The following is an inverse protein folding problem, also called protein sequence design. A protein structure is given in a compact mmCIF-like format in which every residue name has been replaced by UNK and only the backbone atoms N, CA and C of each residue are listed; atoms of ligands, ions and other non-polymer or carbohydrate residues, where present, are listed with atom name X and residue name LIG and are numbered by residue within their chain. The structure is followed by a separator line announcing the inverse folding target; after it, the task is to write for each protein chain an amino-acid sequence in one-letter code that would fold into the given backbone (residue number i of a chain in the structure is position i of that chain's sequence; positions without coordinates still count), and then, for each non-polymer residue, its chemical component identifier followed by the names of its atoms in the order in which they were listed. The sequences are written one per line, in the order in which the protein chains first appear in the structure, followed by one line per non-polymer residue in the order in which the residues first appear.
data_IF_437445264114
#
_entry.id   IF_437445264114
#
_cell.length_a   1.000
_cell.length_b   1.000
_cell.length_c   1.000
_cell.angle_alpha   90.00
_cell.angle_beta   90.00
_cell.angle_gamma   90.00
#
_symmetry.space_group_name_H-M   'P 1'
#
loop_
_entity.id
_entity.type
_entity.pdbx_description
1 polymer ?
#
# COMPACT_ATOMS: atom_id res chain seq x y z
N UNK A 1 7.84 -54.08 -12.05
CA UNK A 1 9.04 -53.60 -11.36
C UNK A 1 8.77 -51.76 -12.13
N UNK A 2 8.03 -50.69 -11.29
CA UNK A 2 8.04 -49.62 -11.20
C UNK A 2 9.03 -48.79 -10.59
N UNK A 3 9.73 -48.07 -10.82
CA UNK A 3 11.08 -47.22 -10.41
C UNK A 3 10.20 -45.64 -9.76
N UNK A 4 9.44 -45.52 -9.11
CA UNK A 4 9.05 -43.81 -8.53
C UNK A 4 10.40 -43.33 -7.91
N UNK A 5 10.50 -42.15 -9.12
CA UNK A 5 11.64 -41.35 -8.68
C UNK A 5 10.73 -40.42 -7.70
N UNK A 6 11.55 -40.52 -6.75
CA UNK A 6 11.31 -39.33 -5.68
C UNK A 6 12.29 -38.14 -5.76
N UNK A 7 12.07 -37.11 -6.58
CA UNK A 7 12.57 -35.65 -6.80
C UNK A 7 12.50 -34.86 -5.55
N UNK A 8 13.63 -34.71 -4.53
CA UNK A 8 13.94 -33.58 -3.48
C UNK A 8 13.19 -32.41 -3.98
N UNK A 9 11.59 -32.00 -3.03
CA UNK A 9 11.35 -30.60 -2.89
C UNK A 9 12.97 -29.81 -2.03
N UNK A 10 13.58 -28.84 -2.88
CA UNK A 10 14.54 -27.76 -2.32
C UNK A 10 13.60 -26.88 -1.75
N UNK A 11 13.54 -27.00 -0.61
CA UNK A 11 12.82 -25.71 0.53
C UNK A 11 13.77 -24.75 0.19
N UNK A 12 14.01 -23.51 -0.06
CA UNK A 12 14.09 -22.41 -0.28
C UNK A 12 13.76 -21.49 0.96
N UNK A 13 14.27 -21.78 1.92
CA UNK A 13 14.17 -21.01 2.98
C UNK A 13 14.60 -19.19 2.87
N UNK A 14 13.36 -18.77 2.13
CA UNK A 14 13.36 -17.19 2.47
C UNK A 14 13.92 -16.57 3.45
N UNK A 15 14.89 -15.86 4.06
CA UNK A 15 15.20 -15.10 4.74
C UNK A 15 15.10 -13.74 4.26
N UNK A 16 13.74 -13.22 4.44
CA UNK A 16 13.30 -12.06 4.24
C UNK A 16 13.71 -11.21 5.10
N UNK A 17 15.20 -10.42 5.10
CA UNK A 17 14.82 -9.20 6.05
C UNK A 17 14.02 -8.44 5.49
N UNK A 18 12.57 -7.82 5.83
CA UNK A 18 11.83 -6.81 5.69
C UNK A 18 12.85 -5.58 6.58
N UNK A 19 13.17 -5.07 5.59
CA UNK A 19 13.93 -3.18 6.29
C UNK A 19 12.38 -2.93 6.53
N UNK A 20 11.84 -2.52 8.10
CA UNK A 20 10.72 -2.04 8.18
C UNK A 20 10.92 -0.68 8.06
N UNK A 21 10.49 0.34 7.24
CA UNK A 21 10.15 1.60 7.50
C UNK A 21 9.99 2.35 9.25
N UNK A 22 11.28 2.11 10.07
CA UNK A 22 11.45 2.95 11.20
C UNK A 22 11.32 4.07 10.82
N UNK A 23 10.33 5.49 11.55
CA UNK A 23 10.26 6.56 11.50
C UNK A 23 11.77 7.16 12.03
N UNK A 24 13.37 7.67 11.59
CA UNK A 24 14.09 7.74 12.24
C UNK A 24 13.68 9.32 12.66
N UNK A 25 13.70 9.59 13.88
CA UNK A 25 13.73 10.88 14.87
C UNK A 25 15.26 11.79 14.79
N UNK A 26 15.39 12.61 14.05
CA UNK A 26 16.57 13.25 14.08
C UNK A 26 16.41 13.79 15.71
N UNK A 27 17.71 13.65 16.10
CA UNK A 27 17.75 14.37 17.34
C UNK A 27 19.45 14.72 17.37
N UNK A 28 19.89 15.78 17.42
CA UNK A 28 20.83 16.36 16.97
C UNK A 28 22.24 15.76 17.97
N UNK A 29 23.09 16.23 16.62
CA UNK A 29 24.45 15.90 17.23
C UNK A 29 25.09 16.16 18.98
N UNK A 30 25.61 15.63 19.56
CA UNK A 30 26.13 16.39 20.87
C UNK A 30 27.31 15.27 21.34
N UNK A 31 29.24 15.91 21.30
CA UNK A 31 30.10 15.33 21.91
C UNK A 31 29.88 14.55 22.60
N UNK A 32 30.66 14.20 23.17
CA UNK A 32 30.67 13.11 24.36
C UNK A 32 31.42 13.89 25.91
N UNK A 33 31.02 13.40 26.97
CA UNK A 33 31.90 13.89 28.17
C UNK A 33 31.59 12.38 29.15
N UNK A 34 32.60 12.40 29.69
CA UNK A 34 32.84 10.77 30.62
C UNK A 34 32.06 10.46 31.73
N UNK A 35 32.00 9.24 32.29
CA UNK A 35 31.32 9.50 33.45
C UNK A 35 31.82 9.49 34.46
N UNK A 36 30.73 9.59 36.12
CA UNK A 36 30.56 9.98 37.19
C UNK A 36 29.74 9.13 37.73
N UNK A 37 29.77 8.11 38.35
CA UNK A 37 29.10 7.46 39.23
C UNK A 37 27.80 7.42 40.87
N UNK A 38 27.26 7.02 40.92
CA UNK A 38 26.30 6.59 42.21
C UNK A 38 25.39 7.53 42.88
N UNK A 39 24.16 6.90 43.21
CA UNK A 39 23.74 6.80 44.83
C UNK A 39 22.20 7.57 45.13
N UNK A 40 21.38 6.47 45.36
CA UNK A 40 20.89 5.83 46.14
C UNK A 40 19.58 6.81 46.92
N UNK A 41 18.33 6.03 47.16
CA UNK A 41 17.32 6.82 47.84
C UNK A 41 16.58 7.95 48.22
N UNK A 42 15.43 7.84 48.87
CA UNK A 42 14.49 6.90 49.47
C UNK A 42 13.29 7.72 49.59
N UNK A 43 11.71 6.63 49.83
CA UNK A 43 11.12 6.95 50.11
C UNK A 43 10.12 8.28 50.56
N UNK A 44 9.03 8.62 50.36
CA UNK A 44 7.55 9.24 50.93
C UNK A 44 6.75 9.97 50.11
N UNK A 45 5.45 9.44 50.08
CA UNK A 45 4.33 8.95 51.25
C UNK A 45 3.45 10.21 51.41
N UNK A 46 2.03 9.73 51.22
CA UNK A 46 0.63 10.32 51.72
C UNK A 46 0.55 11.82 51.07
N UNK A 47 -0.29 12.18 50.81
CA UNK A 47 -1.90 11.57 51.39
C UNK A 47 -2.99 13.15 51.44
N UNK A 48 -4.14 11.94 50.99
CA UNK A 48 -5.40 13.06 51.68
C UNK A 48 -5.89 13.82 50.75
N UNK A 49 -7.21 13.48 50.21
CA UNK A 49 -8.83 14.08 50.63
C UNK A 49 -8.90 15.39 50.95
N UNK A 50 -10.01 16.11 50.47
CA UNK A 50 -11.72 15.69 50.20
C UNK A 50 -12.09 16.73 50.21
N UNK A 51 -13.39 16.67 49.69
CA UNK A 51 -14.53 16.73 49.35
C UNK A 51 -15.69 17.78 49.31
N UNK A 52 -16.90 17.44 48.82
CA UNK A 52 -17.99 17.82 48.98
C UNK A 52 -18.52 19.50 48.57
N UNK A 53 -20.05 19.31 48.14
CA UNK A 53 -21.19 19.37 48.78
C UNK A 53 -21.34 20.77 48.28
N UNK A 54 -22.63 21.05 47.16
CA UNK A 54 -23.67 19.99 47.11
C UNK A 54 -25.20 21.25 47.06
N UNK A 55 -26.05 20.86 46.61
CA UNK A 55 -27.76 21.40 46.65
C UNK A 55 -28.24 21.96 45.61
N UNK A 56 -28.91 21.42 45.05
CA UNK A 56 -30.38 21.71 44.92
C UNK A 56 -31.19 22.73 44.89
N UNK A 57 -32.00 22.77 43.22
CA UNK A 57 -33.19 22.98 43.20
C UNK A 57 -34.03 23.99 42.92
N UNK A 58 -35.28 24.80 42.49
CA UNK A 58 -36.89 24.28 42.40
C UNK A 58 -37.17 24.65 40.96
N UNK A 59 -38.41 24.11 41.30
CA UNK A 59 -39.25 24.43 40.18
C UNK A 59 -39.99 25.46 39.61
N UNK A 60 -40.58 25.87 38.57
CA UNK A 60 -42.15 25.25 38.44
C UNK A 60 -42.51 25.98 37.12
N UNK A 61 -43.41 25.24 36.46
CA UNK A 61 -44.26 25.42 35.56
C UNK A 61 -44.79 26.80 35.12
N UNK A 62 -45.25 27.46 33.63
CA UNK A 62 -46.13 27.22 33.36
C UNK A 62 -46.75 26.94 31.57
N UNK A 63 -47.48 26.39 31.40
CA UNK A 63 -47.88 26.71 29.31
C UNK A 63 -48.69 27.79 28.79
N UNK A 64 -48.22 28.05 27.86
CA UNK A 64 -49.63 28.51 27.05
C UNK A 64 -48.80 28.18 25.63
N UNK A 65 -49.51 27.36 24.69
CA UNK A 65 -49.03 27.48 23.22
C UNK A 65 -50.44 28.92 22.45
N UNK A 66 -50.56 28.67 20.97
CA UNK A 66 -49.97 28.37 19.92
C UNK A 66 -49.82 30.07 18.95
N UNK A 67 -48.63 29.86 17.99
CA UNK A 67 -49.71 30.07 16.70
C UNK A 67 -47.82 30.30 15.59
N UNK A 68 -48.05 29.94 14.48
CA UNK A 68 -47.98 29.95 13.38
C UNK A 68 -46.83 30.47 12.89
N UNK A 69 -46.10 29.45 11.58
CA UNK A 69 -45.45 29.93 10.78
C UNK A 69 -44.49 30.33 10.31
N UNK A 70 -42.96 29.91 10.50
CA UNK A 70 -42.61 30.49 9.34
C UNK A 70 -41.55 29.12 8.86
N UNK A 71 -41.52 28.95 7.64
CA UNK A 71 -40.94 27.76 6.63
C UNK A 71 -39.59 27.48 6.95
N UNK A 72 -38.56 26.72 6.61
CA UNK A 72 -37.78 26.29 6.19
C UNK A 72 -36.54 26.88 5.83
N UNK A 73 -35.41 26.16 7.30
CA UNK A 73 -34.03 26.64 6.46
C UNK A 73 -33.11 25.09 7.56
N UNK A 74 -33.79 23.94 7.20
CA UNK A 74 -32.64 22.98 7.61
C UNK A 74 -33.00 21.75 6.29
N UNK A 75 -31.70 22.26 5.57
CA UNK A 75 -31.45 21.29 4.35
C UNK A 75 -30.34 22.17 3.82
N UNK A 76 -29.20 21.92 4.84
CA UNK A 76 -27.98 23.29 3.59
C UNK A 76 -26.45 22.17 4.84
N UNK A 77 -26.78 20.61 4.99
CA UNK A 77 -25.45 19.97 5.15
C UNK A 77 -24.97 18.67 4.98
N UNK A 78 -25.83 18.39 3.62
CA UNK A 78 -25.65 17.19 3.23
C UNK A 78 -25.62 17.11 1.43
N UNK A 79 -24.84 18.15 1.05
CA UNK A 79 -24.59 18.78 -0.68
C UNK A 79 -23.73 19.38 -0.58
N UNK A 80 -22.45 18.80 0.19
CA UNK A 80 -20.96 19.29 -0.26
C UNK A 80 -20.11 17.89 -0.87
N UNK A 81 -20.83 17.37 -1.97
CA UNK A 81 -20.07 16.14 -2.22
C UNK A 81 -20.98 16.02 -3.95
N UNK A 82 -20.92 16.44 -4.37
CA UNK A 82 -20.82 16.42 -5.70
C UNK A 82 -20.56 17.86 -6.56
N UNK A 83 -19.31 17.82 -6.82
CA UNK A 83 -18.62 18.39 -7.97
C UNK A 83 -18.33 17.47 -8.53
N UNK A 84 -19.32 16.99 -9.81
CA UNK A 84 -18.82 15.90 -11.19
C UNK A 84 -17.92 16.29 -11.69
N UNK A 85 -17.01 15.79 -10.92
CA UNK A 85 -15.37 15.57 -11.64
C UNK A 85 -15.30 14.52 -12.76
N UNK A 86 -15.14 14.87 -13.85
CA UNK A 86 -15.52 13.37 -14.85
C UNK A 86 -14.02 12.87 -14.68
N UNK A 87 -14.28 11.26 -14.82
CA UNK A 87 -13.55 10.34 -14.33
C UNK A 87 -12.05 11.00 -14.93
N UNK A 88 -11.40 9.95 -14.45
CA UNK A 88 -9.71 10.42 -15.66
C UNK A 88 -10.20 9.49 -16.50
N UNK A 89 -9.59 9.68 -17.98
CA UNK A 89 -9.54 8.32 -18.66
C UNK A 89 -8.52 8.16 -18.88
N UNK A 90 -8.02 6.90 -17.64
CA UNK A 90 -6.55 6.84 -17.91
C UNK A 90 -5.47 6.16 -19.30
N UNK A 91 -6.59 5.25 -20.15
CA UNK A 91 -6.06 4.74 -21.49
C UNK A 91 -5.90 5.96 -22.45
N UNK A 92 -6.56 7.17 -22.65
CA UNK A 92 -6.33 8.17 -23.27
C UNK A 92 -5.65 9.22 -22.92
N UNK A 93 -5.50 9.26 -21.18
CA UNK A 93 -4.50 10.85 -20.74
C UNK A 93 -3.48 10.16 -20.59
N UNK A 94 -3.46 9.05 -19.96
CA UNK A 94 -2.27 8.33 -19.59
C UNK A 94 -1.91 7.12 -20.33
N UNK A 95 -1.21 6.73 -21.34
CA UNK A 95 -1.02 6.00 -22.19
C UNK A 95 0.42 5.07 -21.38
N UNK A 96 1.04 5.52 -20.98
CA UNK A 96 2.40 5.50 -20.11
C UNK A 96 2.32 5.98 -18.53
N UNK A 97 2.49 5.02 -17.72
CA UNK A 97 2.51 5.65 -16.55
C UNK A 97 3.99 6.05 -15.69
N UNK A 98 4.14 6.61 -15.45
CA UNK A 98 6.06 6.68 -14.74
C UNK A 98 5.95 7.35 -13.03
N UNK A 99 5.40 6.98 -12.24
CA UNK A 99 5.33 7.14 -11.02
C UNK A 99 5.92 7.21 -9.98
N UNK A 100 6.04 7.87 -8.86
CA UNK A 100 6.74 8.31 -8.15
C UNK A 100 5.69 7.92 -6.68
N UNK A 101 6.39 7.17 -5.37
CA UNK A 101 5.42 6.66 -4.45
C UNK A 101 5.94 7.51 -3.26
N UNK A 102 4.72 8.03 -3.01
CA UNK A 102 4.09 8.77 -1.60
C UNK A 102 3.91 8.40 -0.56
N UNK A 103 4.27 8.17 0.61
CA UNK A 103 3.83 7.61 1.85
C UNK A 103 2.74 8.52 2.30
N UNK A 104 1.98 8.01 3.39
CA UNK A 104 1.18 8.52 4.41
C UNK A 104 1.87 10.48 4.59
N UNK A 105 3.03 10.42 5.39
CA UNK A 105 3.33 11.31 5.63
C UNK A 105 3.86 12.65 4.89
N UNK A 106 4.57 12.06 3.79
CA UNK A 106 4.60 12.83 2.64
C UNK A 106 3.54 13.50 2.06
N UNK A 107 2.45 12.82 1.72
CA UNK A 107 1.17 13.19 1.21
C UNK A 107 0.43 14.09 1.92
N UNK A 108 0.49 14.41 3.58
CA UNK A 108 0.35 15.43 4.57
C UNK A 108 0.93 16.46 4.09
N UNK A 109 2.08 16.66 3.73
CA UNK A 109 3.05 17.28 4.20
C UNK A 109 3.18 18.61 2.58
N UNK A 110 2.21 19.39 2.62
CA UNK A 110 2.24 20.51 1.70
C UNK A 110 3.36 20.95 0.80
N UNK A 111 4.74 21.50 1.75
CA UNK A 111 5.54 21.49 1.16
C UNK A 111 6.68 19.96 0.37
N UNK A 112 6.30 19.40 0.68
CA UNK A 112 6.93 17.97 -0.10
C UNK A 112 6.07 17.49 -1.03
N UNK A 113 4.47 17.81 -0.97
CA UNK A 113 3.84 17.61 -2.33
C UNK A 113 4.26 18.61 -3.40
N UNK A 114 4.26 19.69 -3.17
CA UNK A 114 4.97 20.81 -3.90
C UNK A 114 6.38 20.43 -5.00
N UNK A 115 7.45 19.80 -4.27
CA UNK A 115 8.29 19.18 -4.32
C UNK A 115 8.32 18.08 -5.13
N UNK A 116 7.30 17.11 -4.93
CA UNK A 116 6.80 16.21 -5.69
C UNK A 116 6.44 16.58 -7.12
N UNK A 117 5.27 17.46 -7.19
CA UNK A 117 5.01 18.07 -8.10
C UNK A 117 5.52 18.67 -9.54
N UNK A 118 6.55 19.30 -8.58
CA UNK A 118 7.72 19.78 -9.41
C UNK A 118 8.59 18.85 -10.11
N UNK A 119 8.85 17.66 -9.33
CA UNK A 119 9.65 17.08 -10.21
C UNK A 119 8.98 16.03 -11.15
N UNK A 120 7.72 16.04 -11.02
CA UNK A 120 6.82 15.57 -12.17
C UNK A 120 6.51 16.68 -13.49
N UNK A 121 6.27 17.66 -12.93
CA UNK A 121 6.76 19.08 -14.10
C UNK A 121 7.74 19.12 -14.75
N UNK A 122 9.04 18.61 -14.43
CA UNK A 122 10.46 18.77 -14.69
C UNK A 122 11.05 17.38 -15.81
N UNK A 123 9.85 16.20 -15.41
CA UNK A 123 10.30 15.01 -15.96
C UNK A 123 9.67 14.16 -16.61
N UNK A 124 9.66 12.66 -16.68
CA UNK A 124 8.95 11.99 -17.45
C UNK A 124 7.75 11.08 -16.32
N UNK A 125 7.96 11.98 -15.41
CA UNK A 125 7.14 11.34 -14.20
C UNK A 125 5.79 12.35 -14.27
N UNK A 126 4.78 11.43 -14.80
CA UNK A 126 3.30 12.17 -14.53
C UNK A 126 2.26 11.13 -13.94
N UNK A 127 2.88 10.51 -12.52
CA UNK A 127 1.88 9.92 -11.59
C UNK A 127 2.08 9.60 -10.53
N UNK A 128 1.86 9.45 -9.13
CA UNK A 128 1.74 9.81 -7.91
C UNK A 128 0.98 8.76 -7.08
N UNK A 129 1.81 7.41 -6.58
CA UNK A 129 0.95 6.70 -6.33
C UNK A 129 0.93 7.13 -4.73
N UNK A 130 0.10 7.44 -4.04
CA UNK A 130 -0.23 7.94 -2.47
C UNK A 130 -0.45 6.92 -1.87
N UNK A 131 -0.31 6.75 -0.59
CA UNK A 131 -0.79 6.28 0.81
C UNK A 131 -2.25 6.49 1.22
N UNK A 132 -2.98 5.96 0.81
CA UNK A 132 -4.32 6.42 1.37
C UNK A 132 -5.11 5.61 2.49
N UNK A 133 -4.56 4.23 2.38
CA UNK A 133 -4.95 3.26 3.53
C UNK A 133 -3.46 2.83 3.67
N UNK A 134 -2.85 2.39 4.93
CA UNK A 134 -1.92 1.80 5.55
C UNK A 134 -2.23 0.96 6.69
N UNK A 135 -0.94 1.07 7.18
CA UNK A 135 -1.04 0.33 8.70
C UNK A 135 -1.82 1.29 9.94
N UNK A 136 -1.56 2.87 9.68
CA UNK A 136 -2.31 3.28 10.56
C UNK A 136 -3.57 4.00 10.47
N UNK A 137 -4.32 3.36 9.38
CA UNK A 137 -5.51 3.55 9.11
C UNK A 137 -6.01 4.25 7.47
N UNK A 138 -6.72 4.54 7.71
CA UNK A 138 -7.01 5.71 6.30
C UNK A 138 -6.46 6.99 6.39
N UNK A 139 -5.64 7.51 5.56
CA UNK A 139 -4.87 8.62 5.37
C UNK A 139 -5.85 9.95 4.51
N UNK A 140 -7.14 9.90 4.93
CA UNK A 140 -8.03 10.58 4.71
C UNK A 140 -9.17 10.73 5.30
N UNK A 141 -10.17 12.39 5.07
CA UNK A 141 -11.21 11.57 5.91
C UNK A 141 -12.55 11.15 5.53
N UNK A 142 -12.76 10.57 5.27
CA UNK A 142 -14.24 9.53 4.86
C UNK A 142 -15.50 9.76 5.63
N UNK A 143 -16.46 10.12 4.21
CA UNK A 143 -18.24 10.27 4.98
C UNK A 143 -18.54 9.01 4.95
N UNK A 144 -18.15 8.09 4.99
CA UNK A 144 -18.72 7.11 5.35
C UNK A 144 -18.45 6.44 6.97
N UNK A 145 -19.66 6.68 7.78
CA UNK A 145 -19.66 5.75 8.80
C UNK A 145 -19.12 4.94 9.44
N UNK A 146 -19.28 3.54 8.36
CA UNK A 146 -19.34 2.32 8.44
C UNK A 146 -17.20 2.64 8.65
N UNK A 147 -16.61 3.04 7.35
CA UNK A 147 -14.96 3.09 7.25
C UNK A 147 -14.47 3.93 8.31
N UNK A 148 -15.44 5.13 8.90
CA UNK A 148 -14.83 5.62 10.61
C UNK A 148 -14.41 4.76 11.31
N UNK A 149 -14.96 3.98 11.44
CA UNK A 149 -14.61 2.77 12.22
C UNK A 149 -13.43 2.15 11.89
N UNK A 150 -12.88 1.63 11.36
CA UNK A 150 -11.09 1.91 10.73
C UNK A 150 -10.79 2.91 10.07
N UNK A 151 -10.93 4.31 10.82
CA UNK A 151 -9.86 5.39 10.16
C UNK A 151 -8.72 4.98 10.86
N UNK A 152 -8.49 4.70 12.01
CA UNK A 152 -7.25 4.65 12.85
C UNK A 152 -7.53 6.51 13.74
N UNK A 153 -5.82 6.17 14.20
CA UNK A 153 -5.76 7.75 14.48
C UNK A 153 -5.07 8.59 13.81
N UNK A 154 -4.16 8.39 13.32
CA UNK A 154 -3.34 9.27 12.46
C UNK A 154 -3.82 10.48 12.18
N UNK A 155 -2.75 11.06 11.45
CA UNK A 155 -3.42 12.21 11.03
C UNK A 155 -3.52 12.00 9.34
N UNK A 156 -4.31 12.69 8.48
CA UNK A 156 -4.93 12.52 7.64
C UNK A 156 -4.63 13.61 6.35
N UNK A 157 -4.40 13.85 5.14
CA UNK A 157 -4.35 14.79 4.25
C UNK A 157 -5.17 15.28 4.74
N UNK A 158 -5.12 16.35 4.89
CA UNK A 158 -5.71 17.35 5.38
C UNK A 158 -6.91 18.41 4.11
N UNK A 159 -6.79 18.52 2.96
CA UNK A 159 -7.59 19.04 2.16
C UNK A 159 -6.89 17.94 0.59
N UNK A 160 -7.93 16.65 0.82
CA UNK A 160 -7.70 15.46 -0.52
C UNK A 160 -8.14 16.28 -1.57
N UNK A 161 -9.14 16.49 -1.31
CA UNK A 161 -10.01 16.91 -2.74
C UNK A 161 -9.36 18.19 -3.69
N UNK A 162 -8.58 19.44 -2.53
CA UNK A 162 -7.70 20.29 -3.32
C UNK A 162 -6.58 19.78 -3.95
N UNK A 163 -5.92 18.64 -2.99
CA UNK A 163 -4.63 18.12 -3.77
C UNK A 163 -4.78 17.60 -4.70
N UNK A 164 -6.08 16.89 -5.17
CA UNK A 164 -6.57 16.05 -6.60
C UNK A 164 -6.64 16.73 -7.44
N UNK A 165 -7.46 17.88 -7.27
CA UNK A 165 -7.48 19.12 -8.06
C UNK A 165 -6.46 20.00 -8.65
N UNK A 166 -5.13 19.72 -7.50
CA UNK A 166 -3.74 20.59 -8.11
C UNK A 166 -3.29 19.71 -8.65
N UNK A 167 -3.23 17.85 -8.63
CA UNK A 167 -2.49 17.09 -9.51
C UNK A 167 -3.08 16.91 -10.67
N UNK A 168 -3.96 17.31 -11.25
CA UNK A 168 -5.03 17.33 -12.25
C UNK A 168 -4.83 17.90 -12.89
N UNK A 169 -4.37 19.74 -12.17
CA UNK A 169 -4.30 20.82 -13.03
C UNK A 169 -2.41 20.81 -13.97
N UNK A 170 -1.81 20.27 -13.15
CA UNK A 170 -0.48 19.67 -13.38
C UNK A 170 -0.34 18.26 -14.57
N UNK A 171 -1.01 17.58 -15.06
CA UNK A 171 -1.72 16.22 -15.42
C UNK A 171 -0.70 15.29 -14.93
N UNK A 172 -0.97 15.32 -13.42
CA UNK A 172 -0.29 13.83 -12.92
C UNK A 172 -1.32 13.33 -12.06
N UNK A 173 -0.94 11.83 -12.48
CA UNK A 173 -2.79 10.87 -12.32
C UNK A 173 -1.83 10.62 -10.55
N UNK A 174 -3.06 10.28 -10.08
CA UNK A 174 -3.61 10.26 -8.69
C UNK A 174 -3.93 8.58 -8.81
N UNK A 175 -2.91 8.02 -7.89
CA UNK A 175 -3.04 6.35 -7.50
C UNK A 175 -2.91 6.31 -5.98
N UNK A 176 -4.30 5.87 -5.73
CA UNK A 176 -4.46 5.70 -4.72
C UNK A 176 -4.30 4.22 -3.89
N UNK A 177 -3.15 3.96 -3.08
CA UNK A 177 -2.99 2.48 -2.74
C UNK A 177 -2.99 2.49 -1.51
N UNK A 178 -3.88 1.18 -1.19
CA UNK A 178 -4.40 0.68 -0.34
C UNK A 178 -4.14 -0.84 0.48
N UNK A 179 -3.67 -0.65 1.48
CA UNK A 179 -3.34 -1.89 2.31
C UNK A 179 -4.57 -2.65 2.56
N UNK A 180 -4.47 -4.00 1.86
CA UNK A 180 -5.30 -4.72 2.45
C UNK A 180 -5.36 -5.71 3.61
N UNK A 181 -4.90 -6.69 3.54
CA UNK A 181 -4.95 -7.87 4.63
C UNK A 181 -4.09 -7.56 5.46
N UNK A 182 -3.05 -6.69 5.60
CA UNK A 182 -1.97 -6.82 6.73
C UNK A 182 -2.50 -5.01 7.35
N UNK A 183 -3.70 -5.17 7.90
CA UNK A 183 -4.31 -4.00 8.44
C UNK A 183 -4.41 -4.63 10.00
N UNK A 184 -3.60 -3.34 11.04
CA UNK A 184 -3.86 -3.87 12.15
C UNK A 184 -4.81 -3.19 13.02
N UNK A 185 -5.22 -1.93 12.48
CA UNK A 185 -6.31 -1.31 12.59
C UNK A 185 -7.65 -2.08 12.74
N UNK A 186 -8.03 -2.13 11.34
CA UNK A 186 -9.40 -3.03 11.06
C UNK A 186 -9.34 -4.36 11.87
N UNK A 187 -8.02 -4.97 12.46
CA UNK A 187 -7.76 -6.35 12.94
C UNK A 187 -8.50 -5.80 14.66
N UNK A 188 -7.75 -4.71 14.91
CA UNK A 188 -8.18 -4.12 16.36
C UNK A 188 -9.82 -3.71 16.67
N UNK A 189 -10.76 -3.13 15.62
CA UNK A 189 -12.06 -3.02 15.13
C UNK A 189 -12.25 -4.16 15.28
N UNK A 190 -12.32 -5.15 14.34
CA UNK A 190 -12.80 -6.51 14.12
C UNK A 190 -12.09 -7.82 14.54
N UNK A 191 -11.64 -7.88 16.09
CA UNK A 191 -11.00 -9.21 16.38
C UNK A 191 -11.28 -10.28 15.33
N UNK A 192 -12.90 -10.48 14.94
CA UNK A 192 -13.27 -11.71 14.65
C UNK A 192 -12.82 -11.90 12.91
N UNK A 193 -12.42 -11.18 12.43
CA UNK A 193 -12.11 -10.86 11.37
C UNK A 193 -10.07 -11.47 11.11
N UNK A 194 -9.77 -11.56 12.03
CA UNK A 194 -8.51 -11.66 12.38
C UNK A 194 -7.63 -13.20 11.59
N UNK A 195 -6.58 -13.59 11.23
CA UNK A 195 -5.77 -14.77 11.49
C UNK A 195 -5.87 -15.58 12.78
N UNK A 196 -6.24 -16.59 13.06
CA UNK A 196 -5.74 -16.98 14.30
C UNK A 196 -4.94 -17.88 14.60
N UNK A 197 -4.41 -18.34 15.54
CA UNK A 197 -3.75 -19.68 16.36
C UNK A 197 -4.66 -20.82 16.39
N UNK A 198 -3.67 -21.87 16.64
CA UNK A 198 -4.41 -23.55 16.76
C UNK A 198 -5.15 -22.87 18.14
N UNK A 199 -5.12 -22.13 19.28
CA UNK A 199 -5.71 -21.91 20.70
C UNK A 199 -6.74 -20.76 19.96
N UNK A 200 -7.13 -20.48 19.20
CA UNK A 200 -8.12 -19.78 18.88
C UNK A 200 -7.84 -18.08 19.31
N UNK A 201 -6.51 -17.91 19.91
CA UNK A 201 -6.16 -16.24 20.12
C UNK A 201 -5.75 -15.60 18.48
N UNK A 202 -5.46 -14.30 18.68
CA UNK A 202 -5.23 -13.46 17.68
C UNK A 202 -3.59 -14.35 16.81
N UNK A 203 -3.25 -14.08 16.05
CA UNK A 203 -2.22 -14.62 15.25
C UNK A 203 -1.18 -12.99 14.79
N UNK A 204 0.02 -13.03 15.26
CA UNK A 204 0.54 -11.82 14.99
C UNK A 204 1.80 -11.94 14.33
N UNK A 205 2.63 -11.70 13.70
CA UNK A 205 3.70 -11.06 13.11
C UNK A 205 4.79 -11.23 13.76
N UNK A 206 5.96 -11.05 12.56
CA UNK A 206 7.32 -11.32 13.61
C UNK A 206 7.07 -9.76 14.42
N UNK A 207 6.30 -8.99 13.99
CA UNK A 207 6.45 -7.32 14.66
C UNK A 207 5.41 -7.00 15.73
N UNK A 208 4.84 -8.13 15.60
CA UNK A 208 3.64 -8.04 16.58
C UNK A 208 2.17 -7.47 16.13
N UNK A 209 2.27 -7.37 15.13
CA UNK A 209 1.46 -6.93 14.52
C UNK A 209 0.28 -8.09 13.70
N UNK A 210 -1.31 -8.04 14.39
CA UNK A 210 -2.02 -8.70 13.85
C UNK A 210 -2.62 -8.12 12.07
N UNK A 211 -3.08 -9.63 11.45
CA UNK A 211 -3.01 -8.89 10.63
C UNK A 211 -5.18 -9.99 10.40
N UNK A 212 -6.01 -9.56 9.36
CA UNK A 212 -7.13 -9.74 9.08
C UNK A 212 -7.16 -11.17 8.14
N UNK A 213 -8.06 -11.29 8.21
CA UNK A 213 -8.24 -12.64 7.08
C UNK A 213 -8.66 -12.95 5.87
N UNK A 214 -7.73 -13.29 4.45
CA UNK A 214 -8.37 -12.86 3.33
C UNK A 214 -9.51 -14.01 3.03
N UNK A 215 -9.89 -14.93 3.67
CA UNK A 215 -10.84 -15.78 3.79
C UNK A 215 -12.31 -14.96 3.83
N UNK A 216 -12.23 -13.66 4.43
CA UNK A 216 -13.43 -12.76 5.03
C UNK A 216 -13.98 -11.84 3.95
N UNK A 217 -15.13 -12.26 4.08
CA UNK A 217 -15.89 -11.55 2.71
C UNK A 217 -16.30 -9.75 3.29
N UNK A 218 -16.56 -9.44 4.24
CA UNK A 218 -17.05 -8.80 4.87
C UNK A 218 -15.58 -7.52 4.47
N UNK A 219 -14.82 -8.11 5.12
CA UNK A 219 -12.83 -7.71 4.59
C UNK A 219 -13.15 -6.85 2.63
N UNK A 220 -13.42 -7.97 2.10
CA UNK A 220 -13.78 -7.16 1.05
C UNK A 220 -14.48 -5.96 0.55
N UNK A 221 -15.33 -6.22 0.91
CA UNK A 221 -16.35 -5.36 0.90
C UNK A 221 -16.12 -3.79 1.54
N UNK A 222 -15.40 -3.90 2.45
CA UNK A 222 -14.98 -2.45 3.34
C UNK A 222 -13.60 -2.07 2.10
N UNK A 223 -12.76 -2.74 1.86
CA UNK A 223 -11.35 -2.69 1.09
C UNK A 223 -11.68 -2.20 -0.31
N UNK A 224 -12.68 -2.53 -0.77
CA UNK A 224 -13.29 -2.13 -2.30
C UNK A 224 -14.10 -0.83 -2.12
N UNK A 225 -15.00 -0.96 -0.88
CA UNK A 225 -15.48 0.52 -1.05
C UNK A 225 -14.97 1.47 -0.37
N UNK A 226 -13.99 1.19 0.11
CA UNK A 226 -12.78 2.13 0.37
C UNK A 226 -12.02 2.96 -1.11
N UNK A 227 -12.09 2.06 -1.75
CA UNK A 227 -11.43 2.11 -3.05
C UNK A 227 -12.61 2.79 -3.70
N UNK A 228 -13.53 2.80 -3.82
CA UNK A 228 -14.81 3.22 -3.99
C UNK A 228 -15.36 4.70 -3.71
N UNK A 229 -15.02 5.05 -2.63
CA UNK A 229 -14.68 6.20 -2.15
C UNK A 229 -13.78 7.36 -2.92
N UNK A 230 -12.74 6.61 -2.93
CA UNK A 230 -11.25 6.89 -3.57
C UNK A 230 -11.43 7.42 -5.00
N UNK A 231 -11.86 6.54 -5.69
CA UNK A 231 -12.23 7.01 -7.23
C UNK A 231 -12.90 7.87 -7.15
N UNK A 232 -14.84 7.90 -6.62
CA UNK A 232 -15.37 9.27 -6.59
C UNK A 232 -14.39 10.06 -6.35
N UNK A 233 -13.82 10.34 -5.41
CA UNK A 233 -12.88 11.52 -4.87
C UNK A 233 -12.65 11.90 -6.25
N UNK A 234 -11.76 11.24 -7.41
CA UNK A 234 -11.26 11.45 -8.60
C UNK A 234 -9.87 11.20 -8.82
N UNK A 235 -9.78 9.83 -8.01
CA UNK A 235 -8.46 9.24 -8.56
C UNK A 235 -8.58 8.19 -9.76
N UNK A 236 -7.70 8.45 -10.06
CA UNK A 236 -8.10 7.15 -11.81
C UNK A 236 -7.57 5.69 -11.30
N UNK A 237 -6.60 5.81 -10.18
CA UNK A 237 -6.00 4.08 -10.04
C UNK A 237 -6.13 3.50 -9.02
N UNK A 238 -7.10 2.42 -8.57
CA UNK A 238 -7.02 1.82 -7.10
C UNK A 238 -6.23 0.75 -6.96
N UNK A 239 -5.10 1.09 -6.37
CA UNK A 239 -3.89 0.14 -6.06
C UNK A 239 -3.45 -0.53 -5.09
N UNK A 240 -4.05 -2.45 -4.86
CA UNK A 240 -3.64 -2.82 -4.56
C UNK A 240 -2.77 -3.29 -3.70
N UNK A 241 -2.44 -3.09 -2.54
CA UNK A 241 -0.79 -4.08 -1.73
C UNK A 241 -1.55 -4.80 -0.46
N UNK A 242 -0.31 -5.44 -0.07
CA UNK A 242 -0.58 -6.69 0.73
C UNK A 242 -1.66 -7.22 0.16
N UNK A 243 -2.15 -7.91 -0.50
CA UNK A 243 -2.91 -8.65 -1.37
C UNK A 243 -2.80 -9.82 -1.23
N UNK A 244 -1.94 -10.61 0.01
CA UNK A 244 -1.07 -11.63 -0.10
C UNK A 244 -1.97 -12.37 1.67
N UNK A 245 -1.18 -13.34 1.86
CA UNK A 245 -1.26 -14.26 3.30
C UNK A 245 0.16 -13.66 3.85
N UNK A 246 0.05 -13.41 5.29
CA UNK A 246 1.32 -13.30 6.09
C UNK A 246 2.53 -14.28 5.74
N UNK A 247 3.87 -13.99 5.72
CA UNK A 247 4.97 -15.43 5.63
C UNK A 247 4.49 -16.48 6.93
N UNK A 248 4.94 -17.82 6.55
CA UNK A 248 4.31 -18.74 8.09
C UNK A 248 6.00 -18.98 8.25
N UNK A 249 6.66 -18.39 8.63
CA UNK A 249 8.13 -18.16 9.83
C UNK A 249 8.19 -19.27 10.73
N UNK A 250 8.77 -20.45 10.30
CA UNK A 250 9.07 -21.52 11.14
C UNK A 250 9.14 -21.59 12.96
N UNK A 251 9.38 -19.69 12.75
CA UNK A 251 9.37 -19.35 14.43
C UNK A 251 8.05 -18.56 14.64
N UNK A 252 7.31 -18.86 13.91
CA UNK A 252 5.57 -18.70 14.34
C UNK A 252 4.96 -19.10 14.88
N UNK A 253 4.03 -19.15 15.53
CA UNK A 253 2.81 -19.68 15.76
C UNK A 253 2.47 -20.09 14.18
N UNK A 254 1.42 -21.14 14.26
CA UNK A 254 0.73 -21.70 12.52
C UNK A 254 -0.19 -20.93 12.54
N UNK A 255 -0.78 -20.72 12.02
CA UNK A 255 -1.79 -19.73 11.04
C UNK A 255 -3.10 -20.66 10.83
N UNK A 256 -3.71 -20.05 11.51
CA UNK A 256 -5.55 -20.93 11.01
C UNK A 256 -6.11 -19.65 10.38
N UNK A 257 -6.74 -20.34 9.47
CA UNK A 257 -7.99 -19.60 8.81
C UNK A 257 -9.35 -20.08 8.92
N UNK A 258 -9.74 -19.62 9.48
CA UNK A 258 -11.80 -20.34 10.20
C UNK A 258 -12.20 -20.30 8.66
N UNK A 259 -12.46 -19.17 8.05
CA UNK A 259 -13.36 -18.74 6.86
C UNK A 259 -12.87 -19.83 5.26
N UNK A 260 -11.81 -20.53 5.74
CA UNK A 260 -11.05 -21.11 4.48
C UNK A 260 -12.47 -22.22 3.51
N UNK A 261 -12.48 -22.89 4.55
CA UNK A 261 -13.72 -23.66 3.58
C UNK A 261 -13.27 -24.43 2.60
N UNK A 262 -11.72 -24.82 3.18
CA UNK A 262 -10.62 -25.59 2.07
C UNK A 262 -10.24 -24.67 0.62
N UNK A 263 -10.44 -23.91 0.50
CA UNK A 263 -10.44 -22.69 -1.07
C UNK A 263 -8.77 -22.44 -0.66
N UNK A 264 -8.13 -22.70 -1.99
CA UNK A 264 -6.84 -21.96 -1.80
C UNK A 264 -6.44 -20.63 -1.84
N UNK A 265 -5.41 -20.63 -1.24
CA UNK A 265 -4.91 -18.88 -0.91
C UNK A 265 -4.67 -18.05 -2.17
N UNK A 266 -4.32 -18.88 -3.64
CA UNK A 266 -4.15 -18.18 -4.90
C UNK A 266 -5.71 -17.45 -5.09
N UNK A 267 -6.81 -18.72 -5.13
CA UNK A 267 -7.79 -18.66 -5.59
C UNK A 267 -8.73 -17.54 -4.95
N UNK A 268 -8.54 -17.26 -3.76
CA UNK A 268 -9.61 -16.17 -2.55
C UNK A 268 -8.81 -15.12 -2.99
N UNK A 269 -7.27 -14.86 -3.42
CA UNK A 269 -6.58 -13.53 -3.75
C UNK A 269 -7.49 -13.04 -4.99
N UNK A 270 -7.48 -14.18 -5.77
CA UNK A 270 -7.60 -14.01 -7.40
C UNK A 270 -9.28 -13.78 -7.40
N UNK A 271 -10.07 -14.10 -6.92
CA UNK A 271 -12.12 -13.56 -6.48
C UNK A 271 -11.65 -12.57 -5.77
N UNK A 272 -11.25 -12.14 -4.98
CA UNK A 272 -11.21 -10.52 -4.13
C UNK A 272 -10.73 -9.75 -5.35
N UNK A 273 -9.81 -10.01 -6.21
CA UNK A 273 -9.26 -9.11 -7.43
C UNK A 273 -10.09 -8.91 -8.30
N UNK A 274 -10.90 -9.78 -8.96
CA UNK A 274 -12.10 -9.69 -9.82
C UNK A 274 -13.09 -9.59 -9.46
N UNK A 275 -13.58 -9.26 -8.19
CA UNK A 275 -14.55 -8.25 -7.41
C UNK A 275 -14.27 -7.03 -7.31
N UNK A 276 -12.98 -6.75 -7.22
CA UNK A 276 -12.84 -5.29 -7.22
C UNK A 276 -12.26 -4.85 -8.83
N UNK A 277 -12.27 -5.68 -9.35
CA UNK A 277 -12.28 -4.80 -10.96
C UNK A 277 -13.17 -4.59 -11.22
N UNK A 278 -14.54 -5.71 -11.27
CA UNK A 278 -15.75 -5.56 -11.89
C UNK A 278 -16.22 -4.20 -11.05
N UNK A 279 -16.28 -3.88 -10.12
CA UNK A 279 -16.38 -2.70 -9.69
C UNK A 279 -16.09 -1.29 -9.93
N UNK A 280 -14.68 -1.55 -9.90
CA UNK A 280 -14.28 -0.22 -10.28
C UNK A 280 -14.32 -0.14 -12.17
N UNK A 281 -14.27 -0.91 -12.81
CA UNK A 281 -14.83 -1.32 -14.50
C UNK A 281 -15.70 -0.16 -14.06
N UNK A 282 -16.93 -0.19 -13.56
CA UNK A 282 -18.11 0.19 -13.75
C UNK A 282 -18.07 1.82 -13.08
N UNK A 283 -17.28 2.08 -12.66
CA UNK A 283 -16.76 3.54 -12.07
C UNK A 283 -15.50 4.15 -13.22
N UNK A 284 -14.86 3.71 -14.04
CA UNK A 284 -13.68 3.72 -15.26
C UNK A 284 -12.80 4.11 -14.76
N UNK A 285 -12.26 3.48 -13.61
CA UNK A 285 -11.32 3.41 -12.50
C UNK A 285 -10.30 2.44 -12.54
N UNK A 286 -9.20 1.83 -12.70
CA UNK A 286 -8.27 0.73 -12.99
C UNK A 286 -7.94 0.39 -11.59
N UNK A 287 -8.08 -1.00 -11.57
CA UNK A 287 -7.25 -1.70 -10.56
C UNK A 287 -5.85 -2.53 -11.01
N UNK A 288 -5.33 -2.11 -10.13
CA UNK A 288 -4.36 -2.46 -9.84
C UNK A 288 -3.22 -3.65 -8.46
N UNK A 289 -2.40 -4.08 -8.94
CA UNK A 289 -2.11 -4.95 -7.67
C UNK A 289 -0.74 -5.04 -7.52
N UNK A 290 0.12 -4.80 -6.67
CA UNK A 290 1.21 -4.77 -6.09
C UNK A 290 1.73 -6.62 -5.57
N UNK A 291 2.40 -7.26 -6.35
CA UNK A 291 3.11 -8.55 -6.03
C UNK A 291 4.72 -8.74 -5.94
N UNK A 292 4.88 -9.67 -4.85
CA UNK A 292 6.27 -9.90 -4.77
C UNK A 292 7.36 -10.45 -6.50
N UNK A 293 7.98 -9.71 -6.42
CA UNK A 293 8.95 -9.81 -7.65
C UNK A 293 9.36 -11.04 -7.77
N UNK A 294 9.61 -12.23 -6.88
CA UNK A 294 10.13 -13.69 -7.07
C UNK A 294 8.60 -14.03 -7.82
N UNK A 295 7.42 -13.92 -7.75
CA UNK A 295 6.05 -13.99 -8.28
C UNK A 295 6.49 -14.38 -9.70
N UNK A 296 7.28 -13.46 -10.72
CA UNK A 296 7.37 -13.15 -12.31
C UNK A 296 7.77 -14.72 -12.18
N UNK A 297 8.89 -15.09 -11.64
CA UNK A 297 10.23 -16.26 -11.82
C UNK A 297 9.67 -17.77 -11.59
N UNK A 298 8.88 -17.52 -10.42
CA UNK A 298 8.30 -19.20 -9.94
C UNK A 298 7.55 -19.47 -10.18
N UNK A 299 7.14 -21.00 -10.87
CA UNK A 299 6.45 -21.41 -11.51
C UNK A 299 5.28 -21.85 -10.12
N UNK A 300 3.98 -22.06 -9.81
CA UNK A 300 2.81 -21.89 -9.10
C UNK A 300 3.17 -21.10 -8.09
N UNK A 301 1.78 -21.20 -7.35
CA UNK A 301 1.97 -20.30 -6.36
C UNK A 301 3.21 -19.85 -4.81
N UNK A 302 3.43 -18.91 -4.31
CA UNK A 302 4.05 -18.83 -3.24
C UNK A 302 3.39 -18.93 -1.94
N UNK A 303 3.72 -19.43 -0.90
CA UNK A 303 3.49 -19.74 0.33
C UNK A 303 2.46 -18.32 0.88
N UNK A 304 2.55 -17.47 0.37
CA UNK A 304 1.97 -16.33 0.57
C UNK A 304 0.34 -16.38 -0.13
N UNK A 305 0.18 -17.36 -1.16
CA UNK A 305 -0.81 -16.96 -1.69
C UNK A 305 -0.82 -16.55 -3.27
N UNK A 306 0.29 -16.28 -3.67
CA UNK A 306 0.48 -15.25 -4.51
C UNK A 306 1.10 -16.06 -6.04
N UNK A 307 0.27 -16.16 -7.13
CA UNK A 307 0.29 -16.57 -7.99
C UNK A 307 0.34 -16.22 -9.15
N UNK A 308 1.42 -15.96 -9.95
CA UNK A 308 1.09 -15.16 -11.80
C UNK A 308 -0.18 -15.23 -12.30
N UNK A 309 -0.15 -16.38 -13.01
CA UNK A 309 -1.25 -16.79 -13.71
C UNK A 309 -2.95 -16.87 -12.98
N UNK A 310 -3.09 -16.79 -11.80
CA UNK A 310 -4.39 -16.33 -10.86
C UNK A 310 -4.12 -14.74 -10.72
N UNK A 311 -3.39 -13.70 -10.64
CA UNK A 311 -3.37 -12.33 -10.17
C UNK A 311 -3.40 -11.67 -11.59
N UNK A 312 -2.83 -12.12 -12.41
CA UNK A 312 -2.24 -11.20 -13.53
C UNK A 312 -3.89 -10.87 -14.24
N UNK A 313 -4.46 -11.71 -14.46
CA UNK A 313 -5.64 -12.28 -15.42
C UNK A 313 -7.09 -11.61 -14.93
N UNK A 314 -6.57 -11.14 -13.25
CA UNK A 314 -7.62 -10.82 -12.57
C UNK A 314 -7.48 -8.88 -11.87
N UNK A 315 -6.88 -8.56 -12.84
CA UNK A 315 -6.81 -6.85 -12.48
C UNK A 315 -5.89 -6.31 -13.88
N UNK A 316 -6.20 -4.56 -14.27
CA UNK A 316 -5.81 -4.07 -15.04
C UNK A 316 -3.89 -4.19 -15.54
N UNK A 317 -3.36 -3.78 -14.27
CA UNK A 317 -1.99 -3.64 -14.28
C UNK A 317 -1.35 -4.44 -13.27
N UNK A 318 -0.03 -5.32 -13.44
CA UNK A 318 0.08 -6.09 -12.44
C UNK A 318 1.26 -5.14 -11.84
N UNK A 319 1.70 -4.89 -10.58
CA UNK A 319 3.06 -4.14 -9.94
C UNK A 319 4.08 -5.20 -9.13
N UNK A 320 4.45 -5.82 -9.91
CA UNK A 320 5.64 -6.66 -9.37
C UNK A 320 7.46 -5.52 -8.89
N UNK A 321 7.02 -5.92 -7.54
CA UNK A 321 8.49 -5.02 -6.18
C UNK A 321 9.37 -6.55 -6.90
N UNK A 322 9.88 -5.63 -8.29
CA UNK A 322 11.17 -7.01 -8.79
C UNK A 322 12.69 -5.59 -8.16
N UNK A 323 12.75 -5.34 -6.94
CA UNK A 323 13.80 -4.68 -6.04
C UNK A 323 15.10 -5.99 -5.52
N UNK A 324 16.48 -5.26 -6.42
CA UNK A 324 17.51 -6.72 -6.69
C UNK A 324 18.13 -6.41 -5.25
N UNK A 325 17.75 -5.71 -4.11
CA UNK A 325 18.24 -5.94 -3.06
C UNK A 325 17.65 -7.16 -2.49
N UNK A 326 15.84 -7.16 -2.79
CA UNK A 326 14.78 -8.45 -2.14
C UNK A 326 15.36 -9.44 -2.67
N UNK A 327 15.86 -9.81 -3.66
CA UNK A 327 16.53 -11.22 -4.11
C UNK A 327 17.42 -11.71 -3.49
N UNK A 328 17.53 -12.85 -3.33
CA UNK A 328 18.55 -14.17 -2.04
C UNK A 328 19.52 -14.52 -3.17
N UNK A 329 21.30 -14.11 -2.50
CA UNK A 329 22.27 -14.25 -2.73
C UNK A 329 22.42 -15.46 -3.80
N UNK A 330 22.69 -15.24 -4.88
CA UNK A 330 22.66 -16.65 -5.83
C UNK A 330 21.63 -16.77 -6.87
N UNK A 331 20.97 -15.73 -6.88
CA UNK A 331 19.10 -15.85 -7.17
C UNK A 331 19.57 -15.55 -8.76
N UNK A 332 18.75 -16.32 -9.76
CA UNK A 332 19.60 -16.52 -11.45
C UNK A 332 20.56 -16.37 -11.45
N UNK A 333 21.61 -17.29 -10.78
CA UNK A 333 22.85 -17.44 -10.76
C UNK A 333 23.80 -16.34 -10.85
N UNK A 334 23.36 -15.48 -10.50
CA UNK A 334 23.76 -13.86 -10.06
C UNK A 334 24.47 -13.81 -8.29
N UNK A 335 26.14 -13.86 -8.44
CA UNK A 335 26.26 -14.04 -6.65
C UNK A 335 25.74 -12.88 -5.89
N UNK A 336 25.29 -11.57 -6.25
CA UNK A 336 25.07 -10.37 -5.83
C UNK A 336 24.18 -9.12 -6.21
N UNK A 337 22.39 -10.30 -6.42
CA UNK A 337 21.68 -9.47 -6.67
C UNK A 337 21.24 -7.99 -6.86
N UNK A 338 21.90 -7.28 -5.80
CA UNK A 338 21.61 -6.02 -5.67
C UNK A 338 22.25 -5.19 -6.56
N UNK A 339 23.75 -5.74 -7.00
CA UNK A 339 24.98 -5.14 -7.61
C UNK A 339 24.34 -4.98 -8.99
N UNK A 340 23.49 -5.62 -9.61
CA UNK A 340 23.26 -6.11 -11.40
C UNK A 340 22.05 -5.75 -11.24
N UNK A 341 21.70 -4.97 -10.93
CA UNK A 341 19.82 -4.54 -11.22
C UNK A 341 19.51 -4.56 -12.29
N UNK A 342 20.21 -3.82 -13.57
CA UNK A 342 19.38 -4.48 -14.74
C UNK A 342 19.57 -5.85 -14.71
N UNK A 343 20.50 -6.68 -14.89
CA UNK A 343 19.77 -8.34 -14.88
C UNK A 343 18.62 -8.95 -14.22
N UNK A 344 18.75 -8.68 -12.96
CA UNK A 344 17.60 -9.01 -12.01
C UNK A 344 16.11 -8.50 -12.36
N UNK A 345 16.19 -7.55 -13.43
CA UNK A 345 15.10 -6.56 -13.80
C UNK A 345 15.03 -7.34 -15.12
N UNK A 346 15.57 -7.34 -16.09
CA UNK A 346 15.21 -7.74 -17.64
C UNK A 346 15.31 -9.85 -17.25
N UNK A 347 15.36 -10.14 -16.48
CA UNK A 347 15.60 -11.60 -16.67
C UNK A 347 13.42 -12.02 -15.54
N UNK A 348 13.52 -10.85 -14.57
CA UNK A 348 12.23 -10.87 -14.00
C UNK A 348 11.00 -10.45 -14.88
N UNK A 349 11.51 -9.66 -15.64
CA UNK A 349 10.23 -9.26 -16.23
C UNK A 349 9.76 -9.66 -17.67
N UNK A 350 10.89 -10.50 -18.35
CA UNK A 350 10.66 -10.87 -19.57
C UNK A 350 10.00 -12.20 -19.42
N UNK A 351 10.27 -12.77 -17.89
CA UNK A 351 9.72 -13.78 -17.48
C UNK A 351 8.00 -13.83 -17.29
N UNK A 352 8.11 -12.47 -16.91
CA UNK A 352 6.15 -11.72 -16.68
C UNK A 352 5.90 -12.07 -18.05
N UNK A 353 6.67 -11.17 -19.01
CA UNK A 353 6.20 -11.16 -20.70
C UNK A 353 5.94 -12.38 -20.89
N UNK A 354 6.72 -13.47 -21.35
CA UNK A 354 6.13 -14.73 -21.29
C UNK A 354 5.20 -15.35 -20.64
N UNK A 355 5.03 -14.77 -19.54
CA UNK A 355 3.85 -15.91 -18.74
C UNK A 355 2.70 -15.51 -19.35
N UNK A 356 2.48 -13.91 -19.57
CA UNK A 356 1.32 -13.01 -19.78
C UNK A 356 0.74 -13.37 -21.41
N UNK A 357 1.87 -13.61 -22.04
CA UNK A 357 1.73 -13.73 -24.14
C UNK A 357 0.92 -15.90 -23.39
N UNK A 358 1.10 -16.27 -22.99
CA UNK A 358 0.43 -17.80 -22.55
C UNK A 358 -1.07 -18.01 -21.94
N UNK A 359 -1.13 -16.32 -21.25
CA UNK A 359 -2.36 -16.24 -21.15
C UNK A 359 -3.13 -15.38 -21.91
N UNK A 360 -2.30 -15.32 -22.92
CA UNK A 360 -3.11 -14.16 -24.43
C UNK A 360 -3.01 -12.49 -23.70
N UNK A 361 -2.62 -11.89 -22.98
CA UNK A 361 -2.14 -11.05 -22.49
C UNK A 361 -1.05 -10.49 -22.89
N UNK A 362 -1.03 -9.47 -23.84
CA UNK A 362 -0.06 -8.52 -25.12
C UNK A 362 -0.14 -7.30 -24.38
N UNK A 363 -0.95 -6.94 -23.55
CA UNK A 363 -0.94 -4.99 -23.37
C UNK A 363 0.63 -4.84 -22.86
N UNK A 364 1.67 -3.90 -23.17
CA UNK A 364 2.62 -4.13 -22.29
C UNK A 364 2.18 -2.85 -21.26
N UNK A 365 1.10 -2.37 -20.92
CA UNK A 365 0.49 -1.43 -20.08
C UNK A 365 0.30 -2.43 -19.16
N UNK A 366 -0.03 -3.51 -18.86
CA UNK A 366 -0.57 -4.41 -18.10
C UNK A 366 0.43 -5.05 -16.91
N UNK A 367 2.00 -4.84 -17.44
CA UNK A 367 2.83 -4.76 -16.46
C UNK A 367 3.52 -3.49 -16.11
N UNK A 368 3.63 -3.11 -14.50
CA UNK A 368 3.99 -1.95 -14.19
C UNK A 368 5.29 -1.77 -13.08
N UNK A 369 6.21 -2.12 -13.28
CA UNK A 369 7.27 -3.13 -12.01
C UNK A 369 7.65 -1.87 -11.27
N UNK A 370 7.53 -2.35 -9.85
CA UNK A 370 8.43 -1.49 -8.60
C UNK A 370 10.02 -1.53 -8.94
N UNK A 371 9.99 -0.52 -8.53
CA UNK A 371 11.76 -0.31 -9.06
C UNK A 371 12.79 0.21 -8.00
N UNK A 372 13.57 -0.31 -7.81
CA UNK A 372 14.42 -0.08 -6.46
C UNK A 372 14.85 1.49 -6.34
N UNK A 373 14.42 2.51 -5.45
CA UNK A 373 14.77 3.98 -5.53
C UNK A 373 15.43 4.36 -3.50
N UNK A 374 16.29 3.19 -3.18
CA UNK A 374 16.64 3.58 -1.70
C UNK A 374 17.85 2.19 -2.16
N UNK A 375 19.09 2.64 -0.96
CA UNK A 375 20.35 1.90 -0.34
C UNK A 375 19.49 1.04 0.43
N UNK A 376 20.19 -0.29 0.14
CA UNK A 376 20.05 -1.16 1.57
C UNK A 376 21.67 -2.39 1.41
N UNK A 377 21.85 -1.83 2.46
CA UNK A 377 23.11 -2.77 2.71
C UNK A 377 24.56 -1.57 2.56
N UNK A 378 25.35 -2.26 2.08
CA UNK A 378 26.51 -1.35 1.88
C UNK A 378 26.59 -1.00 1.04
N UNK A 379 25.93 -1.26 -0.58
CA UNK A 379 25.40 -1.21 -1.92
C UNK A 379 24.41 0.42 -2.10
N UNK A 380 25.38 1.57 -2.33
CA UNK A 380 24.57 2.99 -2.53
C UNK A 380 23.81 2.64 -3.65
N UNK A 381 22.83 3.01 -4.12
CA UNK A 381 21.60 3.90 -5.41
C UNK A 381 21.92 4.97 -5.72
N UNK A 382 22.48 4.90 -7.18
CA UNK A 382 22.34 6.31 -7.26
C UNK A 382 21.80 6.30 -8.68
N UNK A 383 21.64 7.37 -9.74
CA UNK A 383 21.20 7.09 -10.95
C UNK A 383 21.82 6.31 -11.92
N UNK A 384 22.93 5.89 -11.40
CA UNK A 384 23.44 4.61 -12.53
C UNK A 384 22.37 3.49 -12.36
N UNK A 385 22.14 3.25 -11.15
CA UNK A 385 21.42 1.77 -10.45
C UNK A 385 19.56 2.38 -11.16
N UNK A 386 19.71 3.84 -11.09
CA UNK A 386 17.92 3.84 -11.73
C UNK A 386 17.94 3.47 -13.38
N UNK A 387 18.77 4.12 -13.84
CA UNK A 387 18.96 3.83 -15.37
C UNK A 387 19.16 2.65 -16.08
N UNK A 388 19.80 1.49 -15.05
CA UNK A 388 20.03 0.68 -15.18
C UNK A 388 18.55 -0.77 -15.38
N UNK A 389 17.71 -0.44 -14.28
CA UNK A 389 16.96 -0.55 -13.65
C UNK A 389 15.17 -0.20 -15.34
N UNK A 390 15.30 0.95 -15.13
CA UNK A 390 14.74 1.32 -16.22
C UNK A 390 14.62 0.81 -17.85
N UNK A 391 15.86 0.98 -17.98
CA UNK A 391 16.53 0.34 -19.39
C UNK A 391 15.93 -1.43 -19.36
N UNK A 392 16.52 -1.60 -18.27
CA UNK A 392 16.07 -3.11 -18.28
C UNK A 392 14.35 -3.71 -18.42
N UNK A 393 13.36 -2.69 -18.02
CA UNK A 393 12.01 -2.52 -18.20
C UNK A 393 11.50 -2.40 -19.33
N UNK A 394 12.15 -0.93 -19.63
CA UNK A 394 12.24 -1.22 -21.91
C UNK A 394 12.56 -2.37 -22.10
N UNK A 395 13.29 -2.99 -22.24
CA UNK A 395 14.35 -4.14 -23.16
C UNK A 395 13.26 -5.07 -23.06
N UNK A 396 12.51 -5.55 -21.96
CA UNK A 396 11.38 -6.72 -21.62
C UNK A 396 10.34 -6.31 -21.88
N UNK A 397 10.45 -5.20 -22.72
CA UNK A 397 8.86 -5.04 -23.51
C UNK A 397 7.68 -3.77 -22.61
N UNK A 398 8.17 -3.57 -21.55
CA UNK A 398 7.18 -2.54 -20.61
C UNK A 398 8.10 -1.41 -21.04
N UNK A 399 6.46 -0.33 -20.71
CA UNK A 399 7.18 1.07 -20.69
C UNK A 399 6.79 2.37 -19.46
N UNK A 400 5.95 1.66 -18.40
CA UNK A 400 5.47 2.71 -17.67
C UNK A 400 6.64 1.50 -16.17
N UNK A 401 6.69 2.22 -15.24
CA UNK A 401 7.07 1.84 -13.71
C UNK A 401 6.41 2.67 -13.00
N UNK A 402 7.33 2.30 -11.62
CA UNK A 402 7.29 3.25 -10.14
C UNK A 402 8.17 2.97 -9.34
N UNK A 403 8.91 4.24 -8.95
CA UNK A 403 10.09 4.33 -8.34
C UNK A 403 9.43 4.43 -6.39
N UNK A 404 9.99 3.26 -5.91
CA UNK A 404 9.95 2.85 -4.18
C UNK A 404 10.97 3.29 -3.67
N UNK A 405 10.81 4.80 -3.07
CA UNK A 405 11.48 5.15 -1.94
C UNK A 405 11.22 5.44 -0.54
N UNK A 406 11.27 4.49 0.57
CA UNK A 406 10.42 4.70 1.78
C UNK A 406 10.32 5.87 2.33
N UNK A 407 11.20 6.89 2.04
CA UNK A 407 11.32 8.16 3.12
C UNK A 407 10.49 9.30 1.20
N UNK A 408 9.90 8.62 0.38
CA UNK A 408 9.62 9.44 -0.61
C UNK A 408 10.35 10.25 -1.36
N UNK A 409 11.73 10.24 -1.46
CA UNK A 409 12.74 11.01 -1.21
C UNK A 409 13.67 10.98 -2.73
N UNK A 410 13.26 11.42 -3.77
CA UNK A 410 14.20 11.34 -5.08
C UNK A 410 14.99 12.41 -5.57
N UNK A 411 15.40 13.39 -4.71
CA UNK A 411 16.28 14.20 -5.08
C UNK A 411 17.60 13.81 -5.88
N UNK A 412 18.11 12.82 -4.92
CA UNK A 412 19.21 12.19 -5.52
C UNK A 412 19.50 10.94 -6.85
N UNK A 413 18.08 11.01 -7.43
CA UNK A 413 17.81 10.32 -8.49
C UNK A 413 17.39 11.00 -10.00
N UNK A 414 17.01 12.03 -9.44
CA UNK A 414 16.55 12.99 -10.49
C UNK A 414 17.49 13.26 -12.12
N UNK A 415 19.14 13.14 -11.79
CA UNK A 415 19.51 13.07 -12.98
C UNK A 415 19.61 11.56 -13.79
N UNK A 416 18.84 10.73 -13.04
CA UNK A 416 18.18 9.61 -14.04
C UNK A 416 16.99 9.30 -14.62
N UNK A 417 16.30 10.60 -14.27
CA UNK A 417 14.88 11.16 -15.00
C UNK A 417 15.02 11.92 -16.67
N UNK A 418 14.10 11.39 -17.33
CA UNK A 418 14.26 12.28 -18.68
C UNK A 418 13.53 13.27 -17.99
N UNK A 419 13.72 14.25 -19.19
CA UNK A 419 13.24 15.93 -18.91
C UNK A 419 11.34 15.97 -19.34
N UNK A 420 11.14 14.88 -20.09
CA UNK A 420 9.86 14.67 -21.09
C UNK A 420 9.59 13.29 -21.19
N UNK A 421 8.26 12.69 -20.73
CA UNK A 421 7.60 11.59 -21.35
C UNK A 421 7.98 11.27 -22.82
N UNK A 422 8.67 10.05 -23.05
CA UNK A 422 8.79 9.75 -24.16
C UNK A 422 8.29 8.15 -24.14
N UNK A 423 7.36 7.52 -25.34
CA UNK A 423 6.85 6.41 -25.03
C UNK A 423 7.96 5.36 -25.61
N UNK A 424 8.41 4.55 -24.74
CA UNK A 424 9.47 3.44 -25.37
C UNK A 424 8.91 2.05 -25.82
N UNK A 425 7.47 2.14 -26.44
CA UNK A 425 6.84 1.08 -27.08
C UNK A 425 7.29 1.08 -28.35
N UNK A 426 7.75 -0.29 -28.91
CA UNK A 426 8.31 -0.91 -29.97
C UNK A 426 7.50 -1.50 -30.93
#
# INVERSE_FOLDING_TARGET
MSLHSSRPYVAIALAWLVAGCTSVSEQGAGTPGTPVATATADRGDAGQRAANAGARADTSKEAVAPSARSTSTAASSAETSARGVPPIDVDKDFPVVRALYVNRFAAQSTKRMRQLIRMADETEVNALVLDMKDEFGLNYRTGNAGFARNAGNAGVVRDLPALLDTLRAHHILPIARIVVFKDSVTARVHPEWTIRREDNSIWRDKKGLAWVNPYHHELWSYNIGVGEELAKMGFGEIQFDYIRFPEPYASLPKQVFPDSKGQSKPEVLAQFLKQANARYDALGVRTTADIFGLVTTVRGPLEVGQEWEKISPAVDVVLPMVYPSHYPHGAFGIPVPNAEPYKVIDIALTRAHERDAKLGITAPEHVRPWLQAFSLGKLEYGPAQIEAQKRATYDAGYDGWVLWSPGSKYEPFLPALEKTLVSRKR
#
